data_IF_404483246125
#
_entry.id   IF_404483246125
#
_cell.length_a   1.000
_cell.length_b   1.000
_cell.length_c   1.000
_cell.angle_alpha   90.00
_cell.angle_beta   90.00
_cell.angle_gamma   90.00
#
_symmetry.space_group_name_H-M   'P 1'
#
loop_
_entity.id
_entity.type
_entity.pdbx_description
1 polymer ?
#
# COMPACT_ATOMS: atom_id res chain seq x y z
N UNK A 1 -16.74 -6.69 7.98
CA UNK A 1 -17.01 -5.46 7.03
C UNK A 1 -17.72 -5.95 6.07
N UNK A 2 -19.03 -6.59 5.10
CA UNK A 2 -19.13 -7.13 3.76
C UNK A 2 -18.91 -5.59 2.99
N UNK A 3 -18.39 -5.70 1.78
CA UNK A 3 -17.61 -4.81 0.49
C UNK A 3 -18.45 -3.49 0.62
N UNK A 4 -18.43 -2.67 1.32
CA UNK A 4 -19.96 -1.27 0.58
C UNK A 4 -18.96 -1.61 -0.90
N UNK A 5 -20.46 -1.36 -1.93
CA UNK A 5 -19.86 -1.21 -3.10
C UNK A 5 -19.55 0.55 -3.15
N UNK A 6 -18.53 0.87 -4.41
CA UNK A 6 -18.00 1.47 -4.20
C UNK A 6 -18.28 2.32 -5.74
N UNK A 7 -18.90 1.96 -6.09
CA UNK A 7 -19.92 2.43 -7.65
C UNK A 7 -20.89 2.99 -7.95
N UNK A 8 -21.40 3.54 -8.61
CA UNK A 8 -22.73 4.62 -8.40
C UNK A 8 -23.26 5.03 -7.67
N UNK A 9 -21.88 5.57 -6.81
CA UNK A 9 -22.12 6.88 -5.73
C UNK A 9 -22.13 8.30 -6.20
N UNK A 10 -23.08 9.19 -5.62
CA UNK A 10 -23.11 10.20 -5.90
C UNK A 10 -21.97 11.09 -5.62
N UNK A 11 -20.95 12.44 -5.37
CA UNK A 11 -20.86 13.27 -4.71
C UNK A 11 -20.91 13.28 -3.03
N UNK A 12 -22.29 13.47 -2.77
CA UNK A 12 -22.87 13.89 -1.75
C UNK A 12 -22.65 12.40 -0.71
N UNK A 13 -22.56 11.12 -1.26
CA UNK A 13 -22.49 9.93 -0.72
C UNK A 13 -21.37 9.79 -0.44
N UNK A 14 -19.93 9.88 -1.59
CA UNK A 14 -18.59 9.70 -1.08
C UNK A 14 -18.38 10.45 0.14
N UNK A 15 -18.68 12.03 0.48
CA UNK A 15 -18.45 12.21 1.26
C UNK A 15 -19.01 12.55 2.96
N UNK A 16 -20.53 11.94 2.61
CA UNK A 16 -20.65 11.75 3.86
C UNK A 16 -21.16 10.31 4.62
N UNK A 17 -21.16 9.58 3.83
CA UNK A 17 -20.85 8.06 4.05
C UNK A 17 -19.79 7.80 5.01
N UNK A 18 -19.53 7.28 6.27
CA UNK A 18 -18.86 6.69 7.17
C UNK A 18 -17.53 6.84 6.66
N UNK A 19 -16.50 8.00 6.75
CA UNK A 19 -15.17 8.41 6.98
C UNK A 19 -14.63 7.59 7.46
N UNK A 20 -13.82 6.73 6.87
CA UNK A 20 -12.41 6.33 7.87
C UNK A 20 -11.18 6.75 7.23
N UNK A 21 -10.51 7.41 7.98
CA UNK A 21 -9.36 8.00 7.62
C UNK A 21 -8.10 7.08 7.98
N UNK A 22 -8.43 6.04 7.35
CA UNK A 22 -6.92 5.32 7.24
C UNK A 22 -6.85 4.53 5.92
N UNK A 23 -5.98 3.91 5.30
CA UNK A 23 -5.65 3.98 3.77
C UNK A 23 -6.82 3.24 3.29
N UNK A 24 -7.75 1.88 3.65
CA UNK A 24 -8.40 1.21 2.91
C UNK A 24 -9.79 2.51 2.43
N UNK A 25 -9.90 3.46 3.76
CA UNK A 25 -10.93 4.36 3.66
C UNK A 25 -10.77 5.51 2.44
N UNK A 26 -9.73 5.66 2.47
CA UNK A 26 -9.51 6.47 1.36
C UNK A 26 -9.17 6.02 0.05
N UNK A 27 -8.71 4.81 -0.08
CA UNK A 27 -9.01 4.10 -1.13
C UNK A 27 -10.24 3.95 -1.63
N UNK A 28 -11.14 3.28 -0.77
CA UNK A 28 -12.46 3.32 -1.42
C UNK A 28 -13.18 4.58 -1.73
N UNK A 29 -12.78 5.80 -1.11
CA UNK A 29 -13.29 6.97 -1.93
C UNK A 29 -12.83 7.28 -3.44
N UNK A 30 -11.56 7.10 -3.33
CA UNK A 30 -10.32 7.35 -4.60
C UNK A 30 -11.30 6.18 -5.53
N UNK A 31 -11.60 5.43 -5.17
CA UNK A 31 -12.47 3.94 -6.19
C UNK A 31 -13.63 5.06 -6.47
N UNK A 32 -14.54 5.30 -5.57
CA UNK A 32 -15.61 6.00 -6.09
C UNK A 32 -15.72 7.13 -6.86
N UNK A 33 -14.79 8.08 -6.77
CA UNK A 33 -14.62 9.10 -7.18
C UNK A 33 -13.81 8.78 -8.43
N UNK A 34 -13.55 7.92 -8.97
CA UNK A 34 -12.80 7.66 -10.46
C UNK A 34 -13.96 6.65 -10.83
N UNK A 35 -14.81 6.05 -10.37
CA UNK A 35 -16.48 5.43 -11.14
C UNK A 35 -17.29 6.87 -11.45
N UNK A 36 -17.37 7.96 -10.02
CA UNK A 36 -18.25 9.13 -10.83
C UNK A 36 -17.36 9.40 -11.88
N UNK A 37 -15.76 9.85 -12.17
CA UNK A 37 -15.68 10.68 -13.31
C UNK A 37 -16.01 9.93 -14.73
N UNK A 38 -16.06 8.45 -14.50
CA UNK A 38 -15.77 7.73 -15.63
C UNK A 38 -17.30 7.30 -16.20
N UNK A 39 -18.55 7.46 -15.47
CA UNK A 39 -19.77 8.02 -15.58
C UNK A 39 -20.50 9.27 -15.83
N UNK A 40 -19.78 10.80 -15.54
CA UNK A 40 -20.05 11.46 -15.59
C UNK A 40 -18.87 12.56 -16.45
N UNK A 41 -17.61 12.28 -16.59
CA UNK A 41 -17.09 13.20 -17.21
C UNK A 41 -16.73 14.15 -16.35
N UNK A 42 -16.85 14.69 -15.25
CA UNK A 42 -16.49 15.48 -14.27
C UNK A 42 -15.26 15.62 -14.16
N UNK A 43 -14.23 16.55 -14.73
CA UNK A 43 -13.40 16.24 -13.95
C UNK A 43 -12.43 16.68 -12.64
N UNK A 44 -13.41 17.38 -12.12
CA UNK A 44 -13.42 17.74 -10.74
C UNK A 44 -13.44 16.66 -9.98
N UNK A 45 -14.21 15.43 -10.02
CA UNK A 45 -13.52 14.18 -9.66
C UNK A 45 -12.71 13.40 -9.62
N UNK A 46 -12.16 13.99 -11.10
CA UNK A 46 -10.97 13.38 -10.77
C UNK A 46 -9.92 13.80 -9.85
N UNK A 47 -9.57 15.12 -9.65
CA UNK A 47 -8.86 15.64 -8.81
C UNK A 47 -9.41 14.95 -7.29
N UNK A 48 -10.46 14.81 -7.13
CA UNK A 48 -10.82 14.22 -5.86
C UNK A 48 -10.36 12.53 -5.62
N UNK A 49 -10.59 11.67 -6.72
CA UNK A 49 -9.70 10.36 -6.58
C UNK A 49 -8.55 10.41 -6.66
N UNK A 50 -7.59 11.63 -7.76
CA UNK A 50 -6.09 12.16 -7.42
C UNK A 50 -5.74 12.31 -5.86
N UNK A 51 -6.58 13.15 -4.96
CA UNK A 51 -6.61 13.47 -3.72
C UNK A 51 -6.28 12.14 -3.15
N UNK A 52 -7.72 11.37 -2.85
CA UNK A 52 -7.97 10.55 -1.81
C UNK A 52 -6.88 9.40 -2.15
N UNK A 53 -6.46 9.52 -3.86
CA UNK A 53 -5.77 7.73 -4.02
C UNK A 53 -4.70 8.24 -3.11
N UNK A 54 -4.26 9.76 -3.34
CA UNK A 54 -2.64 9.69 -2.75
C UNK A 54 -2.54 9.59 -1.20
N UNK A 55 -3.91 9.77 -0.73
CA UNK A 55 -3.58 9.95 1.08
C UNK A 55 -4.17 8.55 1.23
N UNK A 56 -4.86 7.21 0.15
CA UNK A 56 -4.40 5.82 0.65
C UNK A 56 -2.95 5.45 0.73
N UNK A 57 -2.10 5.94 -0.28
CA UNK A 57 -0.84 5.78 -0.78
C UNK A 57 -0.10 6.14 1.12
N UNK A 58 -0.26 7.28 0.86
CA UNK A 58 0.44 7.69 1.81
C UNK A 58 0.05 6.67 3.68
N UNK A 59 -1.47 6.74 3.76
CA UNK A 59 -1.84 6.22 4.84
C UNK A 59 -0.99 4.50 4.88
N UNK A 60 -1.05 4.03 3.65
CA UNK A 60 -0.64 2.59 3.40
C UNK A 60 0.75 2.56 3.28
N UNK A 61 1.88 3.56 3.02
CA UNK A 61 3.06 3.27 3.75
C UNK A 61 3.35 3.74 4.81
N UNK A 62 2.84 4.68 5.76
CA UNK A 62 2.87 4.77 7.12
C UNK A 62 2.62 3.67 7.92
N UNK A 63 1.71 3.11 7.58
CA UNK A 63 0.98 1.44 7.79
C UNK A 63 2.36 0.41 7.91
N UNK A 64 3.14 0.44 6.66
CA UNK A 64 3.97 -0.16 6.74
C UNK A 64 5.04 0.04 7.51
N UNK A 65 5.41 1.25 7.67
CA UNK A 65 6.27 1.46 8.60
C UNK A 65 6.20 1.01 10.44
N UNK A 66 4.98 1.22 10.52
CA UNK A 66 4.17 0.64 11.50
C UNK A 66 4.98 -0.39 11.75
N UNK A 67 4.02 -1.27 11.03
CA UNK A 67 4.00 -3.04 11.19
C UNK A 67 5.70 -2.91 10.69
N UNK A 68 6.30 -2.94 10.27
CA UNK A 68 7.80 -3.45 9.93
C UNK A 68 8.35 -2.54 10.90
N UNK A 69 8.50 -1.71 11.48
CA UNK A 69 9.49 -1.34 12.47
C UNK A 69 8.88 -1.63 14.05
N UNK A 70 7.67 -2.18 14.31
CA UNK A 70 7.37 -2.51 15.82
C UNK A 70 7.49 -1.62 16.97
N UNK A 71 8.52 -2.04 17.84
CA UNK A 71 9.04 -1.00 19.03
C UNK A 71 9.95 -0.09 18.79
N UNK A 72 10.43 -0.45 17.75
CA UNK A 72 11.96 0.44 16.59
C UNK A 72 11.10 1.86 16.31
N UNK A 73 10.36 2.26 16.17
CA UNK A 73 9.91 3.77 15.88
C UNK A 73 9.33 4.07 17.03
N UNK A 74 10.41 5.36 17.10
CA UNK A 74 10.29 6.15 18.42
C UNK A 74 9.42 7.40 18.01
N UNK A 75 8.72 8.22 18.65
CA UNK A 75 7.44 9.37 17.88
C UNK A 75 8.69 10.60 17.69
N UNK A 76 10.10 10.22 18.06
CA UNK A 76 11.27 11.35 16.83
C UNK A 76 11.28 11.08 15.77
N UNK A 77 11.84 9.85 15.67
CA UNK A 77 11.59 8.88 13.94
C UNK A 77 10.29 9.61 13.54
N UNK A 78 9.15 9.21 14.20
CA UNK A 78 7.59 9.65 13.22
C UNK A 78 7.57 11.09 12.82
N UNK A 79 7.84 12.10 13.97
CA UNK A 79 8.36 13.54 13.63
C UNK A 79 8.51 14.16 12.55
N UNK A 80 9.97 13.11 12.48
CA UNK A 80 11.27 13.61 11.58
C UNK A 80 10.26 13.08 9.70
N UNK A 81 9.57 12.00 10.12
CA UNK A 81 8.40 11.50 8.76
C UNK A 81 8.05 12.43 8.40
N UNK A 82 7.19 12.70 9.05
CA UNK A 82 6.31 14.13 8.81
C UNK A 82 6.78 15.11 8.52
N UNK A 83 8.19 15.38 8.66
CA UNK A 83 8.23 17.05 8.00
C UNK A 83 9.10 16.97 7.03
N UNK A 84 9.73 15.24 6.10
CA UNK A 84 10.01 15.25 4.90
C UNK A 84 9.57 14.25 4.49
N UNK A 85 8.57 14.10 3.56
CA UNK A 85 7.31 13.61 2.91
C UNK A 85 8.40 12.88 1.54
N UNK A 86 9.22 14.03 1.09
CA UNK A 86 10.25 13.01 0.06
C UNK A 86 11.06 12.07 0.14
N UNK A 87 10.95 11.83 1.65
CA UNK A 87 12.24 11.18 2.25
C UNK A 87 11.70 9.93 3.29
N UNK A 88 10.18 9.53 2.81
CA UNK A 88 9.40 7.96 3.28
C UNK A 88 10.16 6.94 3.31
N UNK A 89 10.52 7.30 1.54
CA UNK A 89 11.04 5.81 1.39
C UNK A 89 12.19 5.64 1.58
N UNK A 90 13.34 6.32 1.71
CA UNK A 90 14.72 6.60 2.20
C UNK A 90 14.70 6.29 3.84
N UNK A 91 13.60 6.81 4.55
CA UNK A 91 13.87 6.69 5.96
C UNK A 91 12.81 5.40 6.03
N UNK A 92 12.03 4.26 5.59
CA UNK A 92 11.99 3.04 5.80
C UNK A 92 12.60 2.34 5.15
N UNK A 93 13.81 2.47 4.08
CA UNK A 93 14.78 1.52 4.49
C UNK A 93 16.16 2.04 5.50
N UNK A 94 16.00 2.81 6.08
CA UNK A 94 17.00 3.23 7.28
C UNK A 94 16.23 2.27 8.17
N UNK A 95 15.19 2.44 8.83
CA UNK A 95 13.90 1.94 9.84
C UNK A 95 14.44 0.36 9.33
N UNK A 96 13.51 0.12 8.53
CA UNK A 96 13.87 -1.81 7.92
C UNK A 96 14.39 -1.87 7.00
N UNK A 97 16.22 -1.75 6.87
CA UNK A 97 16.78 -2.52 5.93
C UNK A 97 15.77 -3.90 5.56
N UNK A 98 16.37 -4.19 4.14
CA UNK A 98 15.92 -5.82 3.66
C UNK A 98 14.10 -5.89 3.75
N UNK A 99 13.59 -4.83 3.76
CA UNK A 99 11.88 -4.98 4.10
C UNK A 99 10.86 -5.83 2.80
N UNK A 100 11.75 -5.52 1.67
CA UNK A 100 11.32 -6.57 0.75
C UNK A 100 11.39 -8.09 1.08
N UNK A 101 12.52 -8.03 1.51
CA UNK A 101 12.70 -9.58 1.78
C UNK A 101 12.09 -9.89 2.80
N UNK A 102 11.82 -9.09 4.39
CA UNK A 102 11.18 -9.23 4.98
C UNK A 102 9.73 -9.88 4.47
N UNK A 103 9.18 -9.15 3.77
CA UNK A 103 7.63 -9.54 3.32
C UNK A 103 7.60 -10.72 2.24
N UNK A 104 8.83 -10.83 1.66
CA UNK A 104 8.75 -12.14 1.15
C UNK A 104 9.27 -13.31 2.21
N UNK A 105 9.65 -13.38 3.39
CA UNK A 105 10.04 -14.40 3.79
C UNK A 105 8.58 -14.80 4.56
N UNK A 106 7.82 -13.45 5.36
CA UNK A 106 6.66 -13.75 5.93
C UNK A 106 5.44 -14.29 5.01
N UNK A 107 5.30 -13.78 3.68
CA UNK A 107 4.69 -14.59 2.67
C UNK A 107 4.63 -16.27 2.47
N UNK A 108 6.01 -16.21 2.31
CA UNK A 108 6.36 -18.00 2.60
C UNK A 108 5.77 -18.71 3.47
N UNK A 109 6.60 -17.91 5.10
CA UNK A 109 6.07 -18.42 6.25
C UNK A 109 4.35 -18.59 6.18
N UNK A 110 3.60 -17.71 5.62
CA UNK A 110 1.82 -17.37 5.68
C UNK A 110 1.56 -18.62 4.82
N UNK A 111 2.37 -18.84 3.70
CA UNK A 111 2.08 -20.39 2.93
C UNK A 111 1.86 -21.78 3.48
N UNK A 112 2.45 -21.63 4.51
CA UNK A 112 3.28 -22.91 4.81
C UNK A 112 1.94 -23.54 5.94
N UNK A 113 1.06 -21.97 6.42
CA UNK A 113 0.41 -22.21 7.57
C UNK A 113 -0.92 -22.31 7.44
N UNK A 114 -1.67 -23.20 7.56
CA UNK A 114 -3.35 -23.58 7.40
C UNK A 114 -3.96 -22.61 8.63
N UNK A 115 -4.22 -21.12 8.13
CA UNK A 115 -5.11 -21.05 9.09
C UNK A 115 -4.29 -19.17 9.33
N UNK A 116 -3.58 -18.76 8.52
CA UNK A 116 -2.73 -17.56 8.80
C UNK A 116 -3.16 -16.81 7.38
N UNK A 117 -3.93 -15.46 8.32
CA UNK A 117 -3.81 -14.59 7.04
C UNK A 117 -3.76 -14.12 5.95
N UNK A 118 -3.99 -14.38 4.58
CA UNK A 118 -3.24 -14.02 3.35
C UNK A 118 -2.53 -12.74 3.77
N UNK A 119 -1.51 -12.12 3.58
CA UNK A 119 -0.76 -10.91 3.58
C UNK A 119 -0.43 -10.33 2.23
N UNK A 120 -0.89 -9.24 2.21
CA UNK A 120 -0.28 -7.99 1.06
C UNK A 120 1.05 -7.69 0.91
N UNK A 121 2.14 -7.98 -0.30
CA UNK A 121 2.84 -7.51 -0.47
C UNK A 121 3.24 -6.02 -0.89
N UNK A 122 3.66 -5.17 0.09
CA UNK A 122 3.37 -3.79 -0.94
C UNK A 122 4.61 -3.34 -1.15
N UNK A 123 5.43 -3.22 -2.59
CA UNK A 123 6.16 -2.32 -2.80
C UNK A 123 6.17 -1.15 -2.68
N UNK A 124 7.13 -0.60 -2.62
CA UNK A 124 7.25 1.34 -1.57
C UNK A 124 7.60 1.72 -2.54
N UNK A 125 8.49 1.72 -3.40
CA UNK A 125 9.00 2.41 -4.67
C UNK A 125 7.91 2.37 -5.76
N UNK A 126 7.07 1.34 -5.98
CA UNK A 126 5.49 1.31 -7.29
C UNK A 126 5.09 2.79 -6.23
N UNK A 127 4.34 2.27 -5.21
CA UNK A 127 3.46 2.95 -4.28
C UNK A 127 4.19 5.03 -4.25
N UNK A 128 5.37 5.14 -4.08
CA UNK A 128 5.16 6.22 -4.23
C UNK A 128 5.62 6.99 -5.95
N UNK A 129 6.09 6.01 -6.63
CA UNK A 129 5.65 6.64 -8.57
C UNK A 129 4.43 6.62 -8.28
N UNK A 130 3.76 5.79 -8.26
CA UNK A 130 1.78 5.64 -8.14
C UNK A 130 1.36 7.28 -7.39
N UNK A 131 1.67 7.48 -5.87
CA UNK A 131 1.84 8.94 -5.47
C UNK A 131 2.21 9.93 -6.01
N UNK A 132 3.26 9.97 -7.01
CA UNK A 132 3.91 10.84 -7.77
C UNK A 132 3.22 11.52 -9.25
N UNK A 133 2.94 10.26 -9.70
CA UNK A 133 1.71 10.21 -10.71
C UNK A 133 0.57 11.07 -10.63
N UNK A 134 -0.25 10.54 -8.95
CA UNK A 134 -1.64 10.98 -9.03
C UNK A 134 -1.87 13.00 -8.51
N UNK A 135 -0.22 12.83 -7.88
CA UNK A 135 0.24 14.00 -7.16
C UNK A 135 0.53 15.24 -8.81
N UNK A 136 0.40 14.90 -9.64
CA UNK A 136 0.60 15.81 -11.06
C UNK A 136 -0.21 16.23 -11.55
N UNK A 137 -1.59 15.57 -11.25
CA UNK A 137 -3.39 15.84 -11.58
C UNK A 137 -3.74 17.04 -10.36
N UNK A 138 -2.57 17.22 -9.59
CA UNK A 138 -3.19 18.44 -8.03
C UNK A 138 -2.38 19.50 -8.47
N UNK A 139 -1.84 19.95 -9.65
CA UNK A 139 -0.73 20.70 -10.00
C UNK A 139 -1.45 21.78 -11.01
N UNK A 140 -0.70 22.96 -11.89
CA UNK A 140 -1.40 22.75 -12.70
C UNK A 140 -0.77 22.41 -13.86
N UNK A 141 -1.53 21.79 -15.04
CA UNK A 141 -1.52 21.00 -15.94
C UNK A 141 -1.02 21.53 -17.08
N UNK A 142 -0.91 23.08 -17.32
CA UNK A 142 -0.86 23.74 -18.64
C UNK A 142 -2.47 24.46 -18.49
N UNK A 143 -2.03 24.83 -20.40
CA UNK A 143 -3.62 25.73 -20.78
C UNK A 143 -4.92 24.96 -20.32
N UNK A 144 -5.94 25.51 -20.01
CA UNK A 144 -7.32 24.75 -20.10
C UNK A 144 -7.50 23.92 -21.35
N UNK A 145 -7.60 24.78 -22.40
CA UNK A 145 -7.55 24.59 -24.06
C UNK A 145 -7.02 22.76 -23.94
N UNK A 146 -5.64 22.47 -23.67
CA UNK A 146 -4.63 21.72 -24.21
C UNK A 146 -4.97 20.28 -23.31
N UNK A 147 -5.78 20.37 -21.83
CA UNK A 147 -5.61 19.88 -20.63
C UNK A 147 -7.20 19.75 -20.27
N UNK A 148 -7.96 20.21 -19.76
CA UNK A 148 -9.15 20.43 -19.02
C UNK A 148 -10.32 20.54 -19.85
N UNK A 149 -9.95 21.46 -20.96
CA UNK A 149 -11.33 21.26 -21.87
C UNK A 149 -10.95 20.56 -23.47
N UNK A 150 -9.60 19.72 -23.47
CA UNK A 150 -9.37 18.68 -24.23
C UNK A 150 -9.62 17.62 -23.58
N UNK A 151 -10.76 17.07 -24.46
CA UNK A 151 -11.46 15.18 -24.10
C UNK A 151 -10.58 14.27 -24.53
N UNK A 152 -9.47 14.48 -25.56
CA UNK A 152 -8.33 13.13 -25.54
C UNK A 152 -7.45 13.38 -24.37
N UNK A 153 -6.73 14.60 -23.63
CA UNK A 153 -6.29 14.85 -22.05
C UNK A 153 -7.25 14.43 -21.59
N UNK A 154 -8.68 14.40 -21.17
CA UNK A 154 -9.17 13.89 -19.87
C UNK A 154 -9.25 12.96 -19.56
N UNK A 155 -9.48 11.92 -21.28
CA UNK A 155 -9.74 10.71 -21.37
C UNK A 155 -8.28 10.05 -21.03
N UNK A 156 -7.45 10.38 -21.19
CA UNK A 156 -5.87 9.56 -21.25
C UNK A 156 -5.74 10.07 -19.41
N UNK A 157 -5.95 11.20 -18.91
CA UNK A 157 -5.68 11.19 -17.39
C UNK A 157 -6.77 10.26 -16.43
N UNK A 158 -7.84 10.23 -16.81
CA UNK A 158 -8.69 8.91 -16.63
C UNK A 158 -8.16 7.90 -16.57
N UNK A 159 -7.59 6.86 -17.79
CA UNK A 159 -7.28 6.11 -17.51
C UNK A 159 -5.50 6.21 -16.78
N UNK A 160 -4.82 6.93 -17.07
CA UNK A 160 -3.39 6.88 -15.93
C UNK A 160 -4.16 6.93 -14.50
N UNK A 161 -4.99 7.82 -14.01
CA UNK A 161 -5.88 7.79 -12.77
C UNK A 161 -6.24 5.87 -12.30
N UNK A 162 -6.87 5.86 -12.97
CA UNK A 162 -7.33 4.18 -13.38
C UNK A 162 -6.71 3.05 -12.86
N UNK A 163 -5.44 3.51 -13.60
CA UNK A 163 -4.19 2.39 -13.96
C UNK A 163 -3.74 2.09 -12.32
N UNK A 164 -3.82 3.04 -11.39
CA UNK A 164 -3.15 3.16 -9.92
C UNK A 164 -4.27 2.68 -8.96
N UNK A 165 -5.11 3.37 -9.18
CA UNK A 165 -6.25 3.15 -8.22
C UNK A 165 -7.38 2.01 -8.44
N UNK A 166 -7.74 1.28 -9.24
CA UNK A 166 -7.96 -0.12 -9.37
C UNK A 166 -7.40 -0.65 -8.76
N UNK A 167 -6.25 -1.12 -9.79
CA UNK A 167 -5.43 -1.92 -8.66
C UNK A 167 -4.98 -1.68 -7.31
N UNK A 168 -4.88 -0.68 -6.67
CA UNK A 168 -4.45 -0.17 -5.20
C UNK A 168 -5.61 -0.95 -4.53
N UNK A 169 -7.23 -0.29 -4.94
CA UNK A 169 -8.47 -0.97 -4.57
C UNK A 169 -8.86 -2.45 -4.13
N UNK A 170 -8.27 -3.28 -5.54
CA UNK A 170 -8.08 -4.72 -5.72
C UNK A 170 -7.38 -5.40 -4.63
N UNK A 171 -6.39 -4.69 -4.17
CA UNK A 171 -5.13 -4.99 -3.53
C UNK A 171 -5.66 -5.04 -2.17
N UNK A 172 -5.94 -4.19 -1.84
CA UNK A 172 -6.43 -3.71 -0.48
C UNK A 172 -7.77 -4.26 0.62
N UNK A 173 -8.45 -4.84 -0.91
CA UNK A 173 -9.67 -5.97 -0.64
C UNK A 173 -8.89 -7.36 -0.39
N UNK A 174 -7.85 -7.74 -1.23
CA UNK A 174 -7.93 -9.04 -1.45
C UNK A 174 -6.62 -9.89 -0.25
N UNK A 175 -6.56 -8.97 0.72
CA UNK A 175 -5.71 -9.48 1.84
C UNK A 175 -5.28 -8.42 3.25
N UNK A 176 -4.85 -8.97 4.08
CA UNK A 176 -4.46 -7.93 5.13
C UNK A 176 -3.29 -7.06 4.57
N UNK A 177 -2.59 -6.17 5.32
CA UNK A 177 -1.45 -5.33 5.42
C UNK A 177 -0.27 -6.58 6.79
N UNK A 178 0.81 -6.64 6.51
CA UNK A 178 1.17 -7.35 7.77
C UNK A 178 2.82 -7.78 7.41
N UNK A 179 2.90 -7.99 8.31
CA UNK A 179 4.83 -8.03 8.78
C UNK A 179 5.17 -8.92 9.70
N UNK A 180 6.44 -9.90 9.40
CA UNK A 180 6.61 -10.91 10.60
C UNK A 180 7.06 -9.55 11.47
N UNK A 181 7.23 -9.53 12.47
CA UNK A 181 7.97 -8.84 13.93
C UNK A 181 9.42 -9.64 14.20
N UNK A 182 10.67 -9.30 13.83
CA UNK A 182 11.70 -10.09 13.78
C UNK A 182 11.86 -10.35 15.26
N UNK A 183 11.97 -9.03 16.37
CA UNK A 183 11.85 -9.46 17.59
C UNK A 183 11.54 -10.22 18.11
N UNK A 184 10.37 -10.84 17.36
CA UNK A 184 9.12 -11.84 18.59
C UNK A 184 9.53 -13.34 17.39
N UNK A 185 10.30 -13.43 16.36
CA UNK A 185 10.87 -14.42 15.96
C UNK A 185 11.11 -15.68 17.15
N UNK A 186 11.02 -17.53 17.32
CA UNK A 186 11.48 -18.08 17.70
C UNK A 186 13.02 -18.48 16.93
N UNK A 187 14.00 -18.71 18.01
CA UNK A 187 15.45 -18.42 17.42
C UNK A 187 15.72 -19.49 16.00
N UNK A 188 14.85 -20.73 15.83
CA UNK A 188 14.80 -20.98 14.65
C UNK A 188 14.86 -20.53 13.97
N UNK A 189 13.18 -19.77 13.65
CA UNK A 189 12.70 -19.24 12.57
C UNK A 189 13.89 -17.91 12.44
N UNK A 190 13.69 -17.05 12.99
CA UNK A 190 14.91 -16.34 12.90
C UNK A 190 16.76 -16.46 12.20
N UNK A 191 17.19 -17.79 12.88
CA UNK A 191 18.16 -18.24 12.01
C UNK A 191 18.13 -18.56 10.40
N UNK A 192 17.08 -19.06 10.08
CA UNK A 192 16.47 -19.27 8.42
C UNK A 192 16.54 -17.70 8.19
N UNK A 193 15.44 -16.73 8.58
CA UNK A 193 15.44 -15.31 8.31
C UNK A 193 16.93 -14.63 7.68
N UNK A 194 17.68 -14.79 9.48
CA UNK A 194 19.39 -14.10 8.82
C UNK A 194 19.85 -15.35 7.70
N UNK A 195 20.19 -16.15 6.98
CA UNK A 195 20.55 -16.88 5.93
C UNK A 195 19.78 -16.77 4.56
N UNK A 196 18.64 -16.17 4.85
CA UNK A 196 17.44 -15.82 3.44
C UNK A 196 18.12 -14.32 3.57
N UNK A 197 18.00 -13.65 4.15
CA UNK A 197 18.57 -12.00 4.27
C UNK A 197 19.77 -11.81 3.56
N UNK A 198 20.73 -12.51 4.31
CA UNK A 198 21.93 -12.65 3.71
C UNK A 198 21.91 -13.18 2.37
N UNK A 199 21.36 -14.03 1.66
CA UNK A 199 21.42 -14.38 0.00
C UNK A 199 21.77 -15.65 0.44
N UNK A 200 22.55 -16.07 0.92
CA UNK A 200 23.12 -17.84 1.27
C UNK A 200 22.13 -19.29 1.48
N UNK A 201 20.61 -18.18 0.83
CA UNK A 201 20.17 -19.43 0.91
C UNK A 201 18.45 -18.77 0.24
N UNK A 202 17.65 -19.55 -0.72
CA UNK A 202 16.62 -18.73 -1.86
C UNK A 202 15.55 -19.38 -1.01
N UNK A 203 14.37 -18.78 -1.67
CA UNK A 203 12.96 -19.35 -1.13
C UNK A 203 12.76 -20.45 -0.97
N UNK A 204 12.89 -20.99 -2.26
CA UNK A 204 12.19 -22.30 -1.75
C UNK A 204 13.59 -23.24 -0.82
N UNK A 205 14.77 -22.89 -0.50
CA UNK A 205 15.90 -23.48 0.41
C UNK A 205 14.43 -22.71 1.98
N UNK A 206 14.30 -21.74 1.95
CA UNK A 206 13.77 -21.36 2.89
C UNK A 206 12.42 -22.19 2.82
N UNK A 207 11.70 -22.30 2.07
CA UNK A 207 10.47 -23.49 2.59
C UNK A 207 10.95 -24.67 3.20
N UNK A 208 11.66 -25.29 2.84
CA UNK A 208 12.05 -26.46 3.02
C UNK A 208 12.52 -26.27 4.65
N UNK A 209 13.19 -25.56 4.64
CA UNK A 209 13.82 -25.59 6.04
C UNK A 209 12.77 -25.18 6.97
N UNK A 210 12.05 -24.15 6.99
CA UNK A 210 10.98 -23.75 7.81
C UNK A 210 9.90 -25.21 8.07
N UNK A 211 9.60 -26.09 6.80
CA UNK A 211 8.87 -27.37 7.49
C UNK A 211 9.31 -28.33 8.01
N UNK A 212 10.50 -28.30 8.24
CA UNK A 212 11.42 -29.11 9.05
C UNK A 212 11.75 -28.29 10.80
N UNK A 213 11.74 -27.07 10.65
CA UNK A 213 11.68 -26.22 11.88
C UNK A 213 10.25 -26.49 12.45
N UNK A 214 9.17 -26.62 11.71
CA UNK A 214 7.93 -26.33 12.04
C UNK A 214 7.11 -27.23 13.39
N UNK A 215 7.45 -28.77 13.13
CA UNK A 215 6.87 -29.58 14.53
C UNK A 215 7.78 -28.66 15.83
N UNK A 216 8.68 -28.04 15.66
CA UNK A 216 9.77 -27.58 17.06
C UNK A 216 9.13 -26.53 17.62
N UNK A 217 8.59 -25.12 16.92
CA UNK A 217 7.68 -24.42 16.96
C UNK A 217 6.46 -24.58 17.58
N UNK A 218 6.13 -25.34 17.68
CA UNK A 218 4.28 -26.04 17.91
C UNK A 218 4.71 -26.70 20.04
N UNK A 219 6.17 -26.22 20.32
CA UNK A 219 6.08 -26.27 22.07
C UNK A 219 5.98 -24.78 22.22
#
# INVERSE_FOLDING_TARGET
MTASDHKQRTAEQIITEGIFHDAKGFGYRAASWLDLVKRTGQFAALHYASIDGRLAIEHLVFEQIIITAGAALTEENYKRLLSEPRKLSKLLEQIVPDHEKLQDFTEIIGSLSSGIPRVNKWNIKKLMRSWGILSSYLHWSGSHIQTTESPEWQGQAIQKVAQIIEPLWEKMNSALSGCMCIESMKPQVRSVWEDFRAGTIDAASVRIRLEIVRPLAKR
#
